data_IF_875781773934
#
_entry.id   IF_875781773934
#
_cell.length_a   1.000
_cell.length_b   1.000
_cell.length_c   1.000
_cell.angle_alpha   90.00
_cell.angle_beta   90.00
_cell.angle_gamma   90.00
#
_symmetry.space_group_name_H-M   'P 1'
#
loop_
_entity.id
_entity.type
_entity.pdbx_description
1 polymer ?
#
# COMPACT_ATOMS: atom_id res chain seq x y z
N UNK A 1 5.67 14.63 12.97
CA UNK A 1 5.46 13.59 12.01
C UNK A 1 6.07 12.18 11.88
N UNK A 2 7.66 12.40 12.28
CA UNK A 2 8.61 11.36 11.59
C UNK A 2 8.25 10.29 12.99
N UNK A 3 7.54 10.57 14.42
CA UNK A 3 7.83 9.19 15.24
C UNK A 3 6.51 8.41 15.00
N UNK A 4 4.90 8.77 13.82
CA UNK A 4 4.19 8.16 13.09
C UNK A 4 4.41 7.43 12.63
N UNK A 5 5.57 7.11 11.65
CA UNK A 5 5.32 6.09 10.30
C UNK A 5 6.19 5.36 11.17
N UNK A 6 7.14 5.27 11.87
CA UNK A 6 7.63 4.64 12.60
C UNK A 6 7.25 3.69 13.37
N UNK A 7 6.14 3.67 13.94
CA UNK A 7 5.21 3.42 14.91
C UNK A 7 4.88 1.84 14.61
N UNK A 8 3.78 2.11 12.79
CA UNK A 8 3.24 1.48 12.37
C UNK A 8 4.32 0.41 11.51
N UNK A 9 5.54 0.79 11.42
CA UNK A 9 6.55 0.04 10.25
C UNK A 9 6.54 -1.36 11.80
N UNK A 10 7.08 -0.94 13.11
CA UNK A 10 7.32 -1.70 14.36
C UNK A 10 6.12 -3.08 14.19
N UNK A 11 5.22 -2.30 14.14
CA UNK A 11 3.42 -3.28 14.09
C UNK A 11 3.77 -4.31 13.40
N UNK A 12 4.07 -3.93 11.91
CA UNK A 12 4.34 -4.85 11.01
C UNK A 12 5.93 -5.80 11.33
N UNK A 13 6.63 -5.72 11.45
CA UNK A 13 7.83 -6.26 12.17
C UNK A 13 7.91 -6.72 13.07
N UNK A 14 7.27 -6.89 14.33
CA UNK A 14 6.64 -7.31 15.55
C UNK A 14 5.76 -8.52 15.13
N UNK A 15 5.02 -8.58 14.57
CA UNK A 15 3.46 -9.47 13.84
C UNK A 15 4.57 -10.75 12.83
N UNK A 16 5.84 -10.02 12.24
CA UNK A 16 6.44 -11.05 11.08
C UNK A 16 7.33 -11.20 12.21
N UNK A 17 7.88 -10.65 13.43
CA UNK A 17 9.16 -11.72 14.12
C UNK A 17 8.48 -12.73 15.17
N UNK A 18 7.09 -12.66 15.41
CA UNK A 18 6.09 -13.77 16.29
C UNK A 18 5.93 -14.61 15.05
N UNK A 19 5.51 -14.79 13.79
CA UNK A 19 5.79 -15.88 12.86
C UNK A 19 6.82 -16.55 12.85
N UNK A 20 8.20 -15.97 12.93
CA UNK A 20 9.50 -16.41 12.76
C UNK A 20 9.99 -17.19 14.16
N UNK A 21 9.69 -16.67 15.03
CA UNK A 21 10.00 -17.14 16.49
C UNK A 21 9.29 -18.47 16.60
N UNK A 22 7.88 -18.65 16.02
CA UNK A 22 6.75 -20.22 15.95
C UNK A 22 7.78 -20.85 15.26
N UNK A 23 8.47 -20.86 14.27
CA UNK A 23 8.96 -21.86 13.41
C UNK A 23 10.83 -22.25 14.24
N UNK A 24 10.93 -21.51 15.36
CA UNK A 24 12.68 -21.88 15.31
C UNK A 24 12.71 -22.83 16.96
N UNK A 25 11.27 -24.06 16.70
CA UNK A 25 11.24 -24.66 17.58
C UNK A 25 12.03 -26.33 16.94
N UNK A 26 12.14 -26.17 15.71
CA UNK A 26 11.90 -27.75 15.05
C UNK A 26 13.69 -27.50 14.23
N UNK A 27 13.99 -28.54 14.96
CA UNK A 27 15.66 -28.44 14.16
C UNK A 27 15.95 -30.09 14.41
N UNK A 28 16.11 -30.62 13.86
CA UNK A 28 16.71 -31.90 13.93
C UNK A 28 16.72 -32.60 12.14
N UNK A 29 18.27 -32.51 11.58
CA UNK A 29 18.38 -32.71 10.31
C UNK A 29 18.51 -33.77 9.86
N UNK A 30 17.87 -34.31 8.94
CA UNK A 30 17.66 -35.31 7.51
C UNK A 30 17.43 -35.27 6.02
N UNK A 31 18.37 -35.63 5.04
CA UNK A 31 17.84 -35.58 3.91
C UNK A 31 17.22 -35.12 3.18
N UNK A 32 17.54 -34.57 1.99
CA UNK A 32 16.96 -33.38 0.69
C UNK A 32 16.19 -34.66 0.24
N UNK A 33 14.62 -34.52 0.59
CA UNK A 33 13.26 -35.03 -0.26
C UNK A 33 12.53 -33.43 -0.14
N UNK A 34 11.70 -33.52 -1.24
CA UNK A 34 10.61 -32.15 -1.95
C UNK A 34 9.92 -31.41 -0.44
N UNK A 35 10.65 -30.31 -0.37
CA UNK A 35 9.84 -29.65 0.91
C UNK A 35 8.39 -29.47 1.25
N UNK A 36 7.74 -30.27 2.41
CA UNK A 36 6.15 -29.65 2.41
C UNK A 36 5.82 -28.33 2.66
N UNK A 37 7.35 -27.54 3.16
CA UNK A 37 6.92 -26.29 3.72
C UNK A 37 7.13 -25.31 2.50
N UNK A 38 7.06 -25.62 1.36
CA UNK A 38 6.69 -24.66 0.73
C UNK A 38 5.69 -24.34 0.28
N UNK A 39 5.35 -23.26 1.05
CA UNK A 39 3.58 -22.14 0.91
C UNK A 39 3.56 -21.66 -0.21
N UNK A 40 2.72 -22.55 -1.21
CA UNK A 40 2.52 -22.09 -2.32
C UNK A 40 1.69 -20.90 -2.42
N UNK A 41 1.21 -20.40 -3.31
CA UNK A 41 -0.10 -19.22 -3.25
C UNK A 41 -1.34 -20.13 -2.98
N UNK A 42 -1.44 -21.22 -2.94
CA UNK A 42 -2.83 -21.52 -2.66
C UNK A 42 -2.63 -22.06 -0.92
N UNK A 43 -1.74 -21.76 -0.05
CA UNK A 43 -1.76 -22.13 0.84
C UNK A 43 -1.88 -20.98 1.89
N UNK A 44 -1.75 -19.52 1.36
CA UNK A 44 -2.28 -18.50 2.11
C UNK A 44 -3.75 -18.38 1.92
N UNK A 45 -4.10 -18.52 3.37
CA UNK A 45 -5.52 -18.38 3.04
C UNK A 45 -5.98 -16.84 3.85
N UNK A 46 -7.05 -16.58 2.35
CA UNK A 46 -7.20 -14.95 2.90
C UNK A 46 -8.07 -15.05 4.47
N UNK A 47 -7.54 -14.49 5.38
CA UNK A 47 -8.45 -14.28 6.56
C UNK A 47 -10.03 -14.00 6.45
N UNK A 48 -10.63 -15.13 7.42
CA UNK A 48 -12.38 -15.17 6.97
C UNK A 48 -12.63 -13.81 7.35
N UNK A 49 -14.21 -13.18 7.89
CA UNK A 49 -14.60 -12.23 7.94
C UNK A 49 -14.28 -11.92 9.91
N UNK A 50 -14.52 -13.02 10.59
CA UNK A 50 -14.28 -13.65 11.98
C UNK A 50 -12.96 -13.41 12.30
N UNK A 51 -12.15 -14.37 11.64
CA UNK A 51 -10.56 -13.27 11.96
C UNK A 51 -10.27 -12.07 11.46
N UNK A 52 -11.04 -11.37 10.71
CA UNK A 52 -10.84 -9.66 10.53
C UNK A 52 -11.63 -9.21 11.80
N UNK A 53 -12.85 -9.67 12.39
CA UNK A 53 -13.15 -9.00 13.69
C UNK A 53 -12.13 -9.63 14.78
N UNK A 54 -11.87 -10.88 14.99
CA UNK A 54 -10.86 -11.16 16.13
C UNK A 54 -9.72 -10.51 16.54
N UNK A 55 -9.35 -9.72 14.81
CA UNK A 55 -7.83 -8.98 14.54
C UNK A 55 -7.92 -7.51 15.12
N UNK A 56 -9.63 -7.05 15.29
CA UNK A 56 -10.18 -5.58 15.55
C UNK A 56 -9.92 -5.84 17.35
N UNK A 57 -10.55 -6.53 17.65
CA UNK A 57 -10.61 -7.14 19.11
C UNK A 57 -9.22 -7.38 19.83
N UNK A 58 -8.52 -8.11 18.92
CA UNK A 58 -7.04 -8.35 19.93
C UNK A 58 -6.21 -6.46 19.26
N UNK A 59 -6.58 -5.77 18.22
CA UNK A 59 -5.91 -4.20 18.19
C UNK A 59 -6.29 -3.24 19.40
N UNK A 60 -7.76 -3.52 19.81
CA UNK A 60 -9.01 -2.95 21.26
C UNK A 60 -7.69 -3.41 22.43
N UNK A 61 -7.24 -4.77 22.35
CA UNK A 61 -6.93 -5.28 23.66
C UNK A 61 -5.52 -4.68 23.86
N UNK A 62 -4.51 -4.40 22.72
CA UNK A 62 -3.52 -3.85 22.34
C UNK A 62 -3.26 -2.70 23.04
N UNK A 63 -4.39 -1.94 22.91
CA UNK A 63 -4.69 -0.35 23.36
C UNK A 63 -4.82 -0.40 24.92
N UNK A 64 -5.41 -0.99 25.56
CA UNK A 64 -5.56 -1.74 26.89
C UNK A 64 -4.41 -1.49 27.57
N UNK A 65 -3.71 -2.32 26.79
CA UNK A 65 -2.15 -2.15 27.35
C UNK A 65 -1.10 -1.30 27.41
N UNK A 66 -0.56 -1.10 28.09
CA UNK A 66 0.51 0.47 28.00
C UNK A 66 1.58 0.22 26.58
N UNK A 67 1.21 -0.97 25.47
CA UNK A 67 1.55 -0.65 24.70
C UNK A 67 1.24 0.49 23.44
N UNK A 68 -0.08 0.52 23.59
CA UNK A 68 -0.68 1.62 23.25
C UNK A 68 -0.35 3.26 22.68
N UNK A 69 0.79 3.63 24.47
CA UNK A 69 1.27 4.36 23.82
C UNK A 69 2.61 4.17 23.65
N UNK A 70 3.45 3.22 23.22
CA UNK A 70 4.77 2.93 22.50
C UNK A 70 4.15 2.56 20.93
N UNK A 71 3.25 3.02 20.37
CA UNK A 71 3.20 2.81 18.69
C UNK A 71 1.92 4.21 18.65
N UNK A 72 1.94 5.01 19.29
CA UNK A 72 0.87 6.35 19.39
C UNK A 72 -0.47 6.05 18.03
N UNK A 73 -1.14 4.97 18.41
CA UNK A 73 -1.75 4.76 17.91
C UNK A 73 -3.04 5.00 18.81
N UNK A 74 -3.99 6.20 18.91
CA UNK A 74 -4.97 6.73 19.45
C UNK A 74 -6.11 5.72 19.01
N UNK A 75 -7.27 6.04 20.32
CA UNK A 75 -8.32 5.87 19.89
C UNK A 75 -9.00 5.92 18.53
N UNK A 76 -8.62 6.99 17.86
CA UNK A 76 -9.34 7.80 17.12
C UNK A 76 -8.63 6.96 15.56
N UNK A 77 -7.08 6.43 15.54
CA UNK A 77 -6.80 6.03 14.57
C UNK A 77 -7.04 4.54 14.40
N UNK A 78 -7.29 3.70 15.90
CA UNK A 78 -7.83 1.87 15.66
C UNK A 78 -8.56 1.84 14.90
N UNK A 79 -9.72 2.57 14.25
CA UNK A 79 -10.67 1.99 13.11
C UNK A 79 -10.15 2.41 11.78
N UNK A 80 -9.24 3.11 11.78
CA UNK A 80 -8.66 3.62 10.81
C UNK A 80 -7.41 2.45 10.22
N UNK A 81 -6.26 1.81 11.20
CA UNK A 81 -5.82 0.60 11.06
C UNK A 81 -6.67 -0.51 10.93
N UNK A 82 -7.94 -0.26 11.26
CA UNK A 82 -8.42 -2.29 11.53
C UNK A 82 -8.95 -2.03 9.74
N UNK A 83 -9.45 -0.89 9.36
CA UNK A 83 -9.64 -0.86 7.97
C UNK A 83 -8.94 -0.53 7.44
N UNK A 84 -8.19 -0.45 7.14
CA UNK A 84 -6.44 -0.71 5.94
C UNK A 84 -6.05 -2.01 6.11
N UNK A 85 -6.32 -2.98 7.36
CA UNK A 85 -5.81 -4.11 7.18
C UNK A 85 -6.86 -4.73 6.24
N UNK A 86 -8.29 -4.75 6.43
CA UNK A 86 -9.23 -5.06 5.94
C UNK A 86 -9.01 -5.01 4.48
N UNK A 87 -8.69 -3.65 4.07
CA UNK A 87 -8.58 -3.49 2.71
C UNK A 87 -7.45 -4.25 1.78
N UNK A 88 -6.39 -4.06 2.87
CA UNK A 88 -5.21 -5.04 2.40
C UNK A 88 -5.55 -5.90 2.08
N UNK A 89 -6.20 -6.93 2.91
CA UNK A 89 -6.64 -8.30 2.40
C UNK A 89 -7.71 -8.62 0.71
N UNK A 90 -8.72 -7.33 1.20
CA UNK A 90 -9.84 -7.19 0.59
C UNK A 90 -9.15 -6.91 -1.09
N UNK A 91 -8.00 -6.29 -1.21
CA UNK A 91 -7.23 -5.98 -2.62
C UNK A 91 -7.23 -7.40 -2.92
N UNK A 92 -6.67 -8.71 -2.80
CA UNK A 92 -6.38 -10.03 -2.93
C UNK A 92 -7.30 -10.66 -3.90
N UNK A 93 -8.82 -10.61 -3.86
CA UNK A 93 -9.75 -10.41 -4.54
C UNK A 93 -9.77 -9.57 -5.29
N UNK A 94 -9.01 -8.46 -5.52
CA UNK A 94 -9.15 -7.29 -6.55
C UNK A 94 -8.80 -7.57 -7.82
N UNK A 95 -8.96 -7.85 -9.06
CA UNK A 95 -8.74 -7.88 -10.10
C UNK A 95 -9.48 -8.15 -11.42
N UNK A 96 -9.79 -6.88 -12.06
CA UNK A 96 -10.95 -6.91 -13.42
C UNK A 96 -10.28 -6.89 -14.92
N UNK A 97 -9.25 -7.29 -14.73
CA UNK A 97 -8.10 -7.66 -15.74
C UNK A 97 -7.63 -6.29 -16.56
N UNK A 98 -8.14 -5.44 -16.17
CA UNK A 98 -8.18 -4.06 -17.15
C UNK A 98 -6.49 -3.30 -16.65
N UNK A 99 -5.95 -2.26 -17.06
CA UNK A 99 -4.69 -1.64 -16.84
C UNK A 99 -4.75 -1.10 -15.98
N UNK A 100 -6.04 -0.51 -15.58
CA UNK A 100 -6.77 0.37 -14.25
C UNK A 100 -8.27 0.16 -14.42
N UNK A 101 -8.59 0.14 -12.95
CA UNK A 101 -10.25 1.07 -13.22
C UNK A 101 -10.97 1.55 -11.99
N UNK A 102 -11.66 1.97 -12.51
CA UNK A 102 -12.65 2.87 -10.99
C UNK A 102 -14.18 2.57 -10.57
N UNK A 103 -14.50 1.63 -9.41
CA UNK A 103 -15.33 1.67 -8.84
C UNK A 103 -16.08 2.53 -7.76
N UNK A 104 -17.11 2.84 -8.17
CA UNK A 104 -18.61 3.59 -6.40
C UNK A 104 -18.97 2.65 -5.72
N UNK A 105 -18.73 2.94 -4.33
CA UNK A 105 -19.34 2.38 -3.85
C UNK A 105 -20.71 2.82 -2.57
N UNK A 106 -21.45 2.81 -2.07
CA UNK A 106 -22.43 3.56 -1.15
C UNK A 106 -22.13 2.30 0.12
N UNK A 107 -22.30 2.93 1.15
CA UNK A 107 -22.56 1.83 2.76
C UNK A 107 -23.91 1.78 2.99
N UNK A 108 -24.61 0.63 3.16
CA UNK A 108 -25.99 0.24 3.48
C UNK A 108 -27.17 1.14 2.89
N UNK A 109 -27.81 1.79 3.44
CA UNK A 109 -29.02 1.94 2.31
C UNK A 109 -28.80 3.57 2.04
N UNK A 110 -27.69 3.94 2.17
CA UNK A 110 -27.29 5.48 1.54
C UNK A 110 -26.71 5.59 0.25
N UNK A 111 -27.72 6.93 -0.26
CA UNK A 111 -27.69 6.76 -1.51
C UNK A 111 -26.42 7.59 -2.23
N UNK A 112 -25.26 8.24 -1.29
CA UNK A 112 -24.58 8.98 -1.37
C UNK A 112 -23.02 8.04 -1.92
N UNK A 113 -22.50 8.16 -2.60
CA UNK A 113 -21.29 7.15 -2.61
C UNK A 113 -20.35 7.63 -1.12
N UNK A 114 -20.19 6.67 -0.85
CA UNK A 114 -19.48 6.78 0.72
C UNK A 114 -17.46 6.80 0.30
N UNK A 115 -17.48 5.78 -0.80
CA UNK A 115 -16.28 5.37 -1.29
C UNK A 115 -15.77 4.75 -3.15
N UNK A 116 -14.97 5.23 -3.20
CA UNK A 116 -13.89 4.97 -4.67
C UNK A 116 -13.34 3.95 -4.58
N UNK A 117 -13.21 3.51 -5.58
CA UNK A 117 -12.09 1.89 -5.12
C UNK A 117 -11.47 2.13 -6.59
N UNK A 118 -9.70 2.31 -7.00
CA UNK A 118 -9.33 2.40 -8.01
C UNK A 118 -8.48 1.06 -8.23
N UNK A 119 -8.25 0.78 -8.83
CA UNK A 119 -7.21 -0.86 -9.44
C UNK A 119 -6.15 0.02 -10.49
N UNK A 120 -5.07 -0.21 -10.22
CA UNK A 120 -4.09 -0.80 -10.85
C UNK A 120 -3.03 -1.74 -11.61
N UNK A 121 -3.01 -2.20 -12.27
CA UNK A 121 -2.43 -3.50 -12.65
C UNK A 121 -0.76 -3.26 -13.37
N UNK A 122 -0.05 -3.64 -13.04
CA UNK A 122 1.68 -3.80 -13.09
C UNK A 122 1.59 -4.06 -14.49
N UNK A 123 2.55 -3.34 -15.71
CA UNK A 123 2.08 -3.67 -17.39
C UNK A 123 2.97 -4.76 -17.32
N UNK A 124 3.94 -5.62 -15.91
CA UNK A 124 4.47 -6.34 -16.46
C UNK A 124 3.65 -8.13 -16.41
N UNK A 125 2.25 -7.67 -16.57
CA UNK A 125 1.24 -8.47 -16.44
C UNK A 125 0.71 -8.68 -17.91
N UNK A 126 1.04 -9.06 -18.62
CA UNK A 126 0.34 -8.48 -19.78
C UNK A 126 -1.00 -9.71 -19.89
N UNK A 127 -0.48 -10.63 -19.76
CA UNK A 127 -1.98 -11.90 -19.82
C UNK A 127 -2.71 -11.82 -18.85
N UNK A 128 -4.04 -11.84 -19.04
CA UNK A 128 -5.16 -11.10 -18.24
C UNK A 128 -5.64 -12.38 -17.07
N UNK A 129 -4.70 -13.21 -16.75
CA UNK A 129 -4.97 -14.04 -15.39
C UNK A 129 -5.06 -13.23 -14.26
N UNK A 130 -6.06 -13.26 -13.33
CA UNK A 130 -6.46 -12.95 -12.48
C UNK A 130 -5.47 -12.98 -11.35
N UNK A 131 -4.42 -14.21 -11.49
CA UNK A 131 -3.67 -14.35 -10.60
C UNK A 131 -2.32 -13.58 -11.15
N UNK A 132 -1.92 -13.24 -12.29
CA UNK A 132 -0.97 -12.49 -12.82
C UNK A 132 -0.69 -10.94 -12.26
N UNK A 133 -0.83 -10.47 -11.60
CA UNK A 133 0.12 -9.33 -10.68
C UNK A 133 0.45 -8.73 -9.47
N UNK A 134 1.32 -8.08 -9.80
CA UNK A 134 1.33 -7.22 -9.05
C UNK A 134 0.35 -6.48 -8.96
N UNK A 135 -0.23 -5.76 -8.28
CA UNK A 135 -1.67 -4.88 -8.24
C UNK A 135 -1.34 -3.81 -7.23
N UNK A 136 -1.59 -2.67 -7.05
CA UNK A 136 -2.49 -1.66 -6.37
C UNK A 136 -3.75 -1.36 -6.08
N UNK A 137 -4.70 -1.85 -5.28
CA UNK A 137 -6.11 -1.17 -5.01
C UNK A 137 -6.00 0.10 -3.81
N UNK A 138 -6.41 1.31 -4.62
CA UNK A 138 -6.38 2.23 -4.21
C UNK A 138 -8.12 2.76 -3.19
N UNK A 139 -8.11 2.63 -1.81
CA UNK A 139 -9.61 3.33 -1.16
C UNK A 139 -9.41 4.80 -1.02
N UNK A 140 -10.53 5.26 -1.44
CA UNK A 140 -10.96 6.71 -1.27
C UNK A 140 -12.18 6.49 -0.29
N UNK A 141 -12.08 6.80 0.66
CA UNK A 141 -13.27 6.88 2.04
C UNK A 141 -13.79 8.71 1.99
N UNK A 142 -15.08 8.90 2.17
CA UNK A 142 -15.49 9.56 2.32
C UNK A 142 -15.09 9.95 4.20
N UNK A 143 -14.62 11.11 4.31
CA UNK A 143 -14.31 11.07 5.81
C UNK A 143 -15.47 12.64 5.98
N UNK A 144 -15.34 13.43 7.66
CA UNK A 144 -15.78 14.47 7.87
C UNK A 144 -14.85 15.69 6.73
N UNK A 145 -15.39 16.65 5.67
CA UNK A 145 -14.60 17.53 5.06
C UNK A 145 -13.66 17.37 4.81
N UNK A 146 -13.40 15.87 4.32
CA UNK A 146 -12.33 15.39 3.05
C UNK A 146 -12.11 13.94 2.92
N UNK A 147 -11.37 13.76 2.50
CA UNK A 147 -10.96 11.87 2.11
C UNK A 147 -10.19 11.22 2.60
N UNK A 148 -10.62 10.25 2.92
CA UNK A 148 -9.12 9.30 3.98
C UNK A 148 -8.83 8.09 2.41
N UNK A 149 -6.91 8.36 2.44
CA UNK A 149 -6.83 7.22 1.37
C UNK A 149 -5.93 6.06 2.17
N UNK A 150 -6.68 4.71 1.36
CA UNK A 150 -5.57 3.44 1.89
C UNK A 150 -5.17 3.26 0.56
N UNK A 151 -3.63 2.90 0.48
CA UNK A 151 -3.29 2.39 -0.35
C UNK A 151 -3.35 0.68 -0.37
N UNK A 152 -3.57 -0.06 -1.01
CA UNK A 152 -2.99 -1.77 -0.48
C UNK A 152 -2.12 -2.47 -1.51
N UNK A 153 -0.81 -2.54 -1.53
CA UNK A 153 -0.27 -3.50 -2.47
C UNK A 153 -0.30 -4.84 -2.42
N UNK A 154 -0.56 -5.26 -3.39
CA UNK A 154 -0.59 -6.61 -2.92
C UNK A 154 1.07 -7.22 -3.14
N UNK A 155 1.39 -9.19 -1.92
CA UNK A 155 2.83 -9.09 -2.64
C UNK A 155 2.38 -10.16 -4.25
N UNK A 156 3.89 -10.74 -3.97
CA UNK A 156 3.91 -12.07 -5.24
C UNK A 156 2.65 -12.26 -5.21
N UNK A 157 2.16 -12.82 -6.62
CA UNK A 157 0.49 -13.93 -7.04
C UNK A 157 1.49 -15.05 -7.76
N UNK A 158 2.64 -14.84 -8.39
CA UNK A 158 3.11 -15.86 -9.56
C UNK A 158 5.04 -15.89 -9.74
N UNK A 159 5.43 -16.65 -10.48
CA UNK A 159 6.89 -16.51 -10.08
C UNK A 159 7.88 -16.19 -10.78
N UNK A 160 6.80 -14.87 -11.67
CA UNK A 160 7.59 -13.83 -12.12
C UNK A 160 8.06 -12.67 -10.98
N UNK A 161 6.64 -12.48 -10.55
CA UNK A 161 7.05 -11.52 -9.25
C UNK A 161 8.20 -12.05 -8.65
N UNK A 162 7.70 -13.58 -7.79
CA UNK A 162 9.76 -14.25 -7.18
C UNK A 162 10.83 -13.56 -8.03
N UNK A 163 10.77 -13.86 -9.08
CA UNK A 163 12.08 -13.96 -10.03
C UNK A 163 12.53 -12.36 -9.99
N UNK A 164 11.57 -11.46 -9.86
CA UNK A 164 11.83 -9.94 -9.68
C UNK A 164 12.66 -9.75 -7.60
N UNK A 165 11.63 -10.69 -7.46
CA UNK A 165 12.24 -10.65 -5.44
C UNK A 165 13.30 -11.26 -5.52
N UNK A 166 14.15 -11.72 -6.38
CA UNK A 166 15.50 -12.25 -6.62
C UNK A 166 16.67 -11.48 -7.06
N UNK A 167 16.01 -10.64 -7.63
CA UNK A 167 17.09 -9.98 -8.36
C UNK A 167 17.15 -8.19 -7.61
N UNK A 168 17.92 -9.17 -5.70
CA UNK A 168 18.50 -8.69 -4.93
C UNK A 168 19.39 -6.85 -4.63
N UNK A 169 19.86 -6.45 -6.43
CA UNK A 169 20.49 -5.38 -6.41
C UNK A 169 20.44 -4.11 -5.54
N UNK A 170 21.05 -3.65 -5.13
CA UNK A 170 20.74 -2.36 -4.17
C UNK A 170 20.38 -1.36 -6.11
N UNK A 171 19.04 -0.26 -5.74
CA UNK A 171 18.77 0.82 -6.53
C UNK A 171 18.66 1.92 -5.83
N UNK A 172 19.12 3.11 -6.14
CA UNK A 172 19.20 3.85 -5.41
C UNK A 172 17.24 4.54 -5.75
N UNK A 173 16.93 5.32 -4.58
CA UNK A 173 15.32 5.30 -4.15
C UNK A 173 14.78 6.41 -4.94
N UNK A 174 15.58 7.22 -4.34
CA UNK A 174 15.67 8.44 -5.34
C UNK A 174 16.30 8.97 -6.53
N UNK A 175 16.92 8.49 -7.09
CA UNK A 175 17.33 8.58 -8.36
C UNK A 175 16.30 9.19 -9.12
N UNK A 176 16.91 9.98 -9.87
CA UNK A 176 16.44 10.02 -11.75
C UNK A 176 15.95 8.77 -12.11
N UNK A 177 14.65 8.34 -12.04
CA UNK A 177 14.56 7.15 -12.81
C UNK A 177 14.66 7.36 -14.30
N UNK A 178 14.71 6.37 -15.33
CA UNK A 178 14.75 6.91 -17.18
C UNK A 178 13.22 7.40 -17.48
N UNK A 179 12.40 6.96 -16.60
CA UNK A 179 11.17 7.45 -16.62
C UNK A 179 10.63 8.21 -15.78
N UNK A 180 11.66 9.14 -15.67
CA UNK A 180 11.51 10.84 -15.26
C UNK A 180 11.82 11.62 -16.40
N UNK A 181 11.81 11.16 -17.72
CA UNK A 181 12.67 11.80 -18.88
C UNK A 181 10.89 12.72 -19.35
N UNK A 182 10.08 11.87 -18.77
CA UNK A 182 8.81 12.55 -19.03
C UNK A 182 8.01 13.43 -17.92
N UNK A 183 8.51 13.98 -16.65
CA UNK A 183 8.37 14.53 -15.38
C UNK A 183 9.25 15.90 -15.55
N UNK A 184 8.75 16.97 -15.55
CA UNK A 184 9.11 18.47 -15.37
C UNK A 184 10.25 18.48 -14.19
N UNK A 185 11.12 19.15 -14.77
CA UNK A 185 12.64 19.06 -13.67
C UNK A 185 12.55 20.20 -12.64
N UNK A 186 11.36 20.42 -12.45
CA UNK A 186 11.69 21.08 -11.27
C UNK A 186 10.84 20.41 -9.77
N UNK A 187 10.86 18.69 -9.09
CA UNK A 187 10.86 18.66 -8.05
C UNK A 187 12.59 18.76 -7.41
N UNK A 188 12.87 19.90 -7.00
CA UNK A 188 13.33 20.12 -5.97
C UNK A 188 12.95 19.15 -4.50
N UNK A 189 13.64 18.17 -4.61
CA UNK A 189 13.69 17.30 -3.41
C UNK A 189 14.18 18.32 -2.18
N UNK A 190 14.01 18.51 -1.36
CA UNK A 190 14.73 19.27 -0.06
C UNK A 190 16.19 18.98 0.10
N UNK A 191 16.61 19.92 0.10
CA UNK A 191 18.01 19.92 -0.13
C UNK A 191 18.62 19.07 0.85
N UNK A 192 17.88 18.54 1.97
CA UNK A 192 17.89 17.78 3.42
C UNK A 192 18.71 16.23 2.66
N UNK A 193 17.70 16.07 1.70
CA UNK A 193 17.82 14.59 1.11
C UNK A 193 19.12 14.86 -0.04
N UNK A 194 19.33 15.68 -0.67
CA UNK A 194 20.38 15.74 -1.55
C UNK A 194 22.10 14.75 -1.26
N UNK A 195 21.83 14.37 0.67
CA UNK A 195 23.24 13.80 0.69
C UNK A 195 22.30 12.12 1.25
N UNK A 196 21.43 11.75 1.34
CA UNK A 196 20.67 10.64 1.90
C UNK A 196 20.89 9.62 0.67
N UNK A 197 21.90 8.85 0.45
CA UNK A 197 21.97 7.57 -0.75
C UNK A 197 21.24 7.03 -0.28
N UNK A 198 20.10 6.40 -0.40
CA UNK A 198 18.69 5.34 0.34
C UNK A 198 19.03 4.49 -1.03
N UNK A 199 19.39 3.46 -0.32
CA UNK A 199 19.22 2.47 -1.56
C UNK A 199 17.97 1.61 -1.42
N UNK A 200 17.65 1.17 -1.83
CA UNK A 200 16.44 -0.19 -1.82
C UNK A 200 16.48 -1.61 -3.05
N UNK A 201 15.69 -2.24 -2.42
CA UNK A 201 15.59 -3.47 -3.72
C UNK A 201 15.28 -3.53 -4.54
N UNK A 202 16.32 -3.81 -6.06
CA UNK A 202 15.78 -3.07 -7.38
C UNK A 202 14.51 -4.21 -7.66
N UNK A 203 14.33 -4.98 -7.38
CA UNK A 203 13.04 -6.06 -7.77
C UNK A 203 11.83 -5.48 -7.38
N UNK A 204 11.80 -5.00 -5.98
CA UNK A 204 10.82 -4.36 -5.26
C UNK A 204 10.49 -2.96 -6.18
N UNK A 205 11.66 -2.03 -6.04
CA UNK A 205 11.39 -0.66 -6.72
C UNK A 205 10.76 -0.77 -8.15
N UNK A 206 10.97 -1.71 -9.06
CA UNK A 206 10.40 -1.85 -10.33
C UNK A 206 9.41 -2.49 -10.59
N UNK A 207 8.38 -2.98 -9.34
CA UNK A 207 7.53 -3.45 -9.53
C UNK A 207 6.74 -1.76 -9.12
N UNK A 208 7.00 -1.61 -7.92
CA UNK A 208 6.26 -0.09 -7.53
C UNK A 208 6.24 0.69 -8.29
N UNK A 209 7.52 0.89 -9.35
CA UNK A 209 7.33 1.79 -10.68
C UNK A 209 6.54 2.13 -11.94
N UNK A 210 6.02 0.69 -11.66
CA UNK A 210 5.19 0.08 -12.67
C UNK A 210 3.96 0.41 -12.08
N UNK A 211 3.69 0.26 -11.23
CA UNK A 211 2.16 0.97 -10.57
C UNK A 211 1.87 2.32 -10.71
N UNK A 212 3.26 3.18 -10.02
CA UNK A 212 3.64 4.62 -10.15
C UNK A 212 3.38 5.15 -11.51
N UNK A 213 3.87 4.88 -12.38
CA UNK A 213 3.53 5.00 -14.06
C UNK A 213 1.71 5.02 -14.23
N UNK A 214 1.06 3.54 -14.13
CA UNK A 214 -0.16 3.29 -14.03
C UNK A 214 -0.99 4.77 -12.93
N UNK A 215 -0.44 4.88 -11.98
CA UNK A 215 -1.30 5.80 -11.49
C UNK A 215 -1.03 7.46 -12.13
N UNK A 216 -0.09 7.60 -12.95
CA UNK A 216 0.42 8.58 -13.18
C UNK A 216 -0.42 8.79 -14.84
N UNK A 217 -1.02 7.61 -14.90
CA UNK A 217 -1.84 7.89 -16.52
C UNK A 217 -3.47 7.94 -16.28
N UNK A 218 -3.80 7.85 -14.45
CA UNK A 218 -5.04 7.66 -14.30
C UNK A 218 -5.47 9.42 -13.83
N UNK A 219 -6.10 10.16 -14.75
CA UNK A 219 -6.93 11.33 -14.74
C UNK A 219 -7.90 11.85 -13.27
N UNK A 220 -8.18 12.46 -12.40
CA UNK A 220 -9.10 12.56 -11.39
C UNK A 220 -9.90 12.99 -12.30
N UNK A 221 -10.26 13.33 -13.15
CA UNK A 221 -11.30 14.69 -13.61
C UNK A 221 -12.84 13.72 -13.67
N UNK A 222 -12.88 12.54 -14.02
CA UNK A 222 -13.83 11.46 -13.68
C UNK A 222 -14.94 11.17 -12.24
N UNK A 223 -13.58 11.51 -11.49
CA UNK A 223 -14.05 11.32 -9.94
C UNK A 223 -14.28 13.44 -9.51
N UNK A 224 -14.29 13.79 -9.96
CA UNK A 224 -13.64 15.53 -9.82
C UNK A 224 -15.20 15.92 -8.74
N UNK A 225 -16.77 15.52 -9.39
CA UNK A 225 -17.30 15.98 -8.57
C UNK A 225 -17.55 15.29 -7.63
N UNK A 226 -17.24 13.76 -7.32
CA UNK A 226 -18.01 13.51 -6.09
C UNK A 226 -17.01 13.74 -5.13
N UNK A 227 -15.47 14.02 -5.40
CA UNK A 227 -14.52 14.40 -4.39
C UNK A 227 -14.56 15.68 -4.09
N UNK A 228 -14.90 16.56 -4.86
CA UNK A 228 -15.57 18.20 -4.59
C UNK A 228 -16.00 17.94 -3.57
N UNK A 229 -17.25 17.17 -3.40
CA UNK A 229 -18.21 17.56 -2.52
C UNK A 229 -18.26 16.69 -1.18
N UNK A 230 -17.30 15.68 -1.26
CA UNK A 230 -16.43 15.69 -0.07
C UNK A 230 -15.64 16.55 0.76
N UNK A 231 -15.27 17.83 -0.08
CA UNK A 231 -14.57 18.77 0.32
C UNK A 231 -13.21 18.38 -0.10
N UNK A 232 -12.72 18.11 -1.13
CA UNK A 232 -11.37 17.69 -1.81
C UNK A 232 -11.58 19.07 -2.59
N UNK A 233 -10.13 20.11 -2.51
CA UNK A 233 -10.48 21.41 -3.44
C UNK A 233 -10.38 20.42 -4.92
N UNK A 234 -11.39 21.62 -6.04
CA UNK A 234 -11.21 21.39 -7.13
C UNK A 234 -9.47 21.33 -7.74
N UNK A 235 -8.94 22.35 -7.70
CA UNK A 235 -7.34 22.80 -7.76
C UNK A 235 -6.43 21.20 -7.94
N UNK A 236 -6.63 20.50 -6.96
CA UNK A 236 -6.29 19.21 -6.82
C UNK A 236 -6.73 18.23 -7.17
N UNK A 237 -7.56 18.01 -8.01
CA UNK A 237 -8.37 16.99 -9.18
C UNK A 237 -7.75 17.03 -10.04
N UNK A 238 -7.52 18.46 -10.79
CA UNK A 238 -7.46 18.37 -12.29
C UNK A 238 -5.39 18.26 -12.66
N UNK A 239 -5.84 17.23 -11.87
CA UNK A 239 -4.27 16.27 -12.16
C UNK A 239 -4.52 14.79 -12.29
N UNK A 240 -3.28 14.09 -12.25
CA UNK A 240 -3.12 12.45 -12.15
C UNK A 240 -3.41 12.09 -11.22
N UNK A 241 -3.89 10.93 -10.93
CA UNK A 241 -3.88 10.10 -9.25
C UNK A 241 -2.56 10.76 -8.71
N UNK A 242 -1.20 10.23 -9.02
CA UNK A 242 -0.04 9.96 -8.86
C UNK A 242 -0.26 11.62 -7.82
N UNK A 243 -0.23 12.18 -8.68
CA UNK A 243 -0.09 13.87 -8.53
C UNK A 243 -1.23 14.47 -7.11
N UNK A 244 -2.26 13.84 -7.56
CA UNK A 244 -3.22 13.78 -6.25
C UNK A 244 -3.10 13.66 -4.67
N UNK A 245 -2.26 12.32 -4.98
CA UNK A 245 -1.79 11.62 -3.71
C UNK A 245 -0.44 12.87 -3.27
N UNK A 246 0.06 13.06 -4.05
CA UNK A 246 1.49 14.03 -3.67
C UNK A 246 1.52 15.20 -3.45
N UNK A 247 -0.40 15.83 -3.69
CA UNK A 247 -0.70 17.55 -3.16
C UNK A 247 -1.25 17.26 -1.95
N UNK A 248 -1.41 16.34 -1.21
CA UNK A 248 -1.76 16.29 0.07
C UNK A 248 -3.02 16.26 0.32
N UNK A 249 -3.85 16.45 -0.39
CA UNK A 249 -5.60 17.23 -0.46
C UNK A 249 -6.38 15.77 0.26
N UNK A 250 -5.91 15.09 1.43
CA UNK A 250 -6.53 14.05 1.83
C UNK A 250 -6.14 14.12 3.55
N UNK A 251 -6.74 13.96 4.02
CA UNK A 251 -6.94 13.76 5.74
C UNK A 251 -6.47 12.85 6.25
N UNK A 252 -5.79 11.68 5.75
CA UNK A 252 -5.27 10.71 6.06
C UNK A 252 -4.92 10.37 5.07
N UNK A 253 -3.53 9.30 5.01
CA UNK A 253 -3.29 8.05 3.85
C UNK A 253 -2.87 7.28 4.29
N UNK A 254 -2.76 6.08 4.08
CA UNK A 254 -2.46 4.86 4.57
C UNK A 254 -1.58 3.97 3.73
N UNK A 255 -0.52 3.33 3.59
CA UNK A 255 0.04 2.51 2.91
C UNK A 255 0.39 1.35 3.21
N UNK A 256 -0.44 0.36 2.86
CA UNK A 256 -0.50 -1.11 3.07
C UNK A 256 -0.14 -2.41 1.95
N UNK A 257 0.49 -3.41 2.73
CA UNK A 257 0.70 -4.79 2.20
C UNK A 257 1.30 -5.36 2.66
N UNK A 258 1.54 -6.76 2.07
CA UNK A 258 1.87 -8.16 2.29
C UNK A 258 2.83 -8.84 1.45
N UNK A 259 4.07 -9.19 2.52
CA UNK A 259 5.26 -9.64 1.80
C UNK A 259 5.92 -8.84 0.34
N UNK A 260 5.74 -8.65 -1.02
CA UNK A 260 6.19 -7.71 -1.80
C UNK A 260 5.21 -6.74 -1.36
N UNK A 261 4.02 -6.77 -1.76
CA UNK A 261 3.55 -5.40 -1.23
C UNK A 261 3.74 -4.61 0.21
N UNK A 262 4.25 -5.27 1.15
CA UNK A 262 4.95 -4.71 2.10
C UNK A 262 5.98 -3.82 1.68
N UNK A 263 6.96 -4.20 0.79
CA UNK A 263 8.23 -3.48 0.26
C UNK A 263 7.73 -2.43 -0.60
N UNK A 264 6.54 -2.36 -1.30
CA UNK A 264 5.95 -1.51 -2.23
C UNK A 264 5.56 -0.52 -1.14
N UNK A 265 4.74 -0.54 -0.25
CA UNK A 265 3.83 0.22 0.51
C UNK A 265 4.62 0.96 1.27
N UNK A 266 5.38 0.44 1.95
CA UNK A 266 6.77 0.83 2.64
C UNK A 266 7.46 2.38 1.26
N UNK A 267 8.17 1.69 0.95
CA UNK A 267 8.57 2.93 -0.58
C UNK A 267 7.57 4.00 -0.61
N UNK A 268 5.97 3.58 -1.26
CA UNK A 268 5.14 4.57 -1.33
C UNK A 268 5.09 5.45 -0.55
N UNK A 269 4.88 4.89 1.00
CA UNK A 269 4.41 5.80 2.10
C UNK A 269 5.66 6.89 2.02
N UNK A 270 6.77 6.66 1.80
CA UNK A 270 8.57 6.98 2.04
C UNK A 270 8.35 8.78 1.13
N UNK A 271 7.91 8.07 -0.51
CA UNK A 271 7.88 8.99 -1.28
C UNK A 271 6.61 10.10 -1.21
N UNK A 272 5.36 9.40 -0.85
CA UNK A 272 4.02 10.39 -0.16
C UNK A 272 4.77 11.19 0.72
N UNK A 273 5.23 10.84 1.69
CA UNK A 273 5.49 11.79 2.87
C UNK A 273 6.60 12.93 2.42
N UNK A 274 7.63 12.51 1.69
CA UNK A 274 8.85 13.32 1.37
C UNK A 274 7.93 14.29 0.05
N UNK A 275 6.97 14.21 -0.85
CA UNK A 275 6.66 14.71 -1.68
C UNK A 275 5.50 16.07 -1.37
N UNK A 276 4.90 15.02 -0.44
CA UNK A 276 3.42 16.23 0.17
C UNK A 276 4.13 16.65 1.43
N UNK A 277 4.72 16.62 2.02
CA UNK A 277 5.09 17.42 2.95
C UNK A 277 6.05 18.64 2.75
N UNK A 278 6.70 18.85 0.98
CA UNK A 278 7.03 20.40 0.46
C UNK A 278 6.14 20.86 0.13
N UNK A 279 4.89 20.37 0.04
CA UNK A 279 3.40 21.19 -0.42
C UNK A 279 3.05 22.08 0.45
N UNK A 280 3.78 21.59 1.78
CA UNK A 280 2.65 22.94 2.88
C UNK A 280 3.61 23.89 3.17
#
# INVERSE_FOLDING_TARGET
>A
MLRRSLALFLLGWAAAKRIQQADASANSLGTLTSDPDCITTDNVTIPTVQEAESLKDALAKLHQSSAGDLYGIGPAEEPIASLAIRFAMLAYGRNDGHGYSVRAFTFGNDTEISMLVFQFKSWFHTNGSTDDAAHLVAYLVKVKGGVGVVLSYKGSTNRKDWQANLDSKPDPLFRDSPLNLLQPRDSVLPNIFKHAHVEVHHGFKWHKASLDWRMGLFMMEPVTKILTSWGVPESALHRPFKEFLYSGAWKWCISIGHSLGGAMSSMAALDIAVDSGSSQ
#
